data_IF_117617898034
#
_entry.id   IF_117617898034
#
_cell.length_a   1.000
_cell.length_b   1.000
_cell.length_c   1.000
_cell.angle_alpha   90.00
_cell.angle_beta   90.00
_cell.angle_gamma   90.00
#
_symmetry.space_group_name_H-M   'P 1'
#
loop_
_entity.id
_entity.type
_entity.pdbx_description
1 polymer ?
#
# COMPACT_ATOMS: atom_id res chain seq x y z
N UNK A 1 -6.68 -3.40 3.34
CA UNK A 1 -6.99 -4.54 2.12
C UNK A 1 -8.27 -3.71 1.55
N UNK A 2 -9.39 -3.44 1.79
CA UNK A 2 -10.81 -3.33 1.12
C UNK A 2 -10.44 -1.48 0.25
N UNK A 3 -9.52 -0.78 1.26
CA UNK A 3 -8.97 0.63 0.94
C UNK A 3 -8.10 0.22 -0.37
N UNK A 4 -7.43 -0.09 -0.84
CA UNK A 4 -6.47 -0.72 -1.80
C UNK A 4 -6.88 -1.40 -2.96
N UNK A 5 -8.30 -2.65 -2.56
CA UNK A 5 -8.99 -2.82 -3.77
C UNK A 5 -10.41 -2.09 -4.23
N UNK A 6 -10.52 -0.94 -3.45
CA UNK A 6 -11.44 0.07 -4.13
C UNK A 6 -11.43 0.92 -5.42
N UNK A 7 -11.77 0.62 -6.24
CA UNK A 7 -11.78 1.39 -7.47
C UNK A 7 -11.00 0.33 -8.11
N UNK A 8 -10.93 -0.82 -7.97
CA UNK A 8 -9.69 -1.95 -8.40
C UNK A 8 -8.60 -2.01 -8.47
N UNK A 9 -7.89 -1.09 -7.73
CA UNK A 9 -6.48 -1.06 -7.11
C UNK A 9 -5.49 -0.45 -8.38
N UNK A 10 -6.71 0.68 -9.29
CA UNK A 10 -5.72 1.47 -10.41
C UNK A 10 -5.24 2.48 -10.24
N UNK A 11 -4.72 2.83 -9.07
CA UNK A 11 -4.69 4.28 -8.49
C UNK A 11 -3.36 4.20 -9.22
N UNK A 12 -2.35 3.47 -8.82
CA UNK A 12 -0.59 3.58 -9.67
C UNK A 12 -1.11 3.23 -11.00
N UNK A 13 -1.73 2.86 -11.04
CA UNK A 13 -1.91 2.98 -13.01
C UNK A 13 -2.58 3.83 -13.76
N UNK A 14 -3.62 4.70 -12.74
CA UNK A 14 -3.72 6.44 -13.02
C UNK A 14 -2.78 7.21 -13.32
N UNK A 15 -2.41 7.35 -12.31
CA UNK A 15 -0.95 8.28 -11.93
C UNK A 15 -0.07 8.10 -13.33
N UNK A 16 0.67 6.58 -13.58
CA UNK A 16 1.10 6.35 -14.21
C UNK A 16 0.94 7.19 -15.74
N UNK A 17 -0.53 6.78 -16.18
CA UNK A 17 -1.25 7.08 -17.72
C UNK A 17 -1.43 8.46 -17.77
N UNK A 18 -1.62 9.11 -16.47
CA UNK A 18 -1.71 10.43 -16.18
C UNK A 18 -0.51 11.14 -16.85
N UNK A 19 0.32 10.85 -16.16
CA UNK A 19 1.77 11.75 -16.17
C UNK A 19 1.93 11.16 -17.61
N UNK A 20 2.12 10.17 -18.45
CA UNK A 20 2.45 9.65 -19.63
C UNK A 20 1.94 10.97 -20.64
N UNK A 21 0.88 10.98 -20.49
CA UNK A 21 -0.52 11.14 -21.78
C UNK A 21 -0.52 12.86 -21.47
N UNK A 22 0.11 13.44 -20.07
CA UNK A 22 -0.12 15.16 -19.82
C UNK A 22 0.22 15.81 -20.88
N UNK A 23 1.01 15.64 -22.24
CA UNK A 23 1.49 16.34 -22.97
C UNK A 23 0.26 16.33 -24.10
N UNK A 24 -0.38 15.32 -24.54
CA UNK A 24 -1.95 15.20 -25.40
C UNK A 24 -2.77 14.85 -24.50
N UNK A 25 -3.83 16.01 -24.65
CA UNK A 25 -4.55 16.22 -23.99
C UNK A 25 -5.67 14.97 -24.25
N UNK A 26 -5.86 14.52 -25.78
CA UNK A 26 -6.95 13.68 -26.28
C UNK A 26 -6.85 12.23 -25.57
N UNK A 27 -5.49 11.93 -25.41
CA UNK A 27 -5.44 10.85 -24.95
C UNK A 27 -5.97 10.41 -23.16
N UNK A 28 -5.48 11.86 -22.74
CA UNK A 28 -5.37 11.83 -20.93
C UNK A 28 -7.00 11.59 -20.73
N UNK A 29 -7.71 12.58 -21.52
CA UNK A 29 -9.35 12.48 -21.59
C UNK A 29 -10.05 11.10 -21.59
N UNK A 30 -9.18 10.55 -22.29
CA UNK A 30 -9.72 9.20 -23.09
C UNK A 30 -9.19 8.55 -21.61
N UNK A 31 -7.75 7.76 -21.50
CA UNK A 31 -7.57 7.87 -20.27
C UNK A 31 -8.51 7.80 -18.80
N UNK A 32 -8.91 8.97 -18.44
CA UNK A 32 -9.46 9.77 -17.58
C UNK A 32 -10.98 8.72 -17.81
N UNK A 33 -11.94 8.67 -18.78
CA UNK A 33 -12.95 8.46 -19.21
C UNK A 33 -13.18 6.90 -18.90
N UNK A 34 -12.11 5.97 -19.87
CA UNK A 34 -11.98 4.48 -19.63
C UNK A 34 -11.84 4.25 -17.92
N UNK A 35 -10.95 4.96 -16.83
CA UNK A 35 -10.65 4.45 -15.57
C UNK A 35 -11.90 5.10 -14.84
N UNK A 36 -12.83 5.74 -15.22
CA UNK A 36 -14.40 6.03 -14.38
C UNK A 36 -14.49 4.43 -14.60
N UNK A 37 -14.95 4.15 -15.98
CA UNK A 37 -15.16 3.27 -15.88
C UNK A 37 -15.04 2.00 -15.88
N UNK A 38 -13.76 1.46 -15.72
CA UNK A 38 -13.25 0.64 -15.14
C UNK A 38 -13.44 0.58 -13.77
N UNK A 39 -13.37 1.28 -12.72
CA UNK A 39 -13.59 2.01 -11.39
C UNK A 39 -14.86 0.88 -11.28
N UNK A 40 -15.50 2.21 -11.65
CA UNK A 40 -17.22 1.70 -11.71
C UNK A 40 -17.73 0.22 -11.91
N UNK A 41 -17.26 -0.49 -12.70
CA UNK A 41 -17.40 -1.85 -12.92
C UNK A 41 -16.71 -3.06 -12.14
N UNK A 42 -15.47 -2.76 -11.54
CA UNK A 42 -15.33 -3.22 -10.75
C UNK A 42 -15.52 -2.78 -8.97
N UNK A 43 -15.87 -1.68 -8.38
CA UNK A 43 -17.12 -1.20 -7.38
C UNK A 43 -18.22 -2.17 -7.93
N UNK A 44 -19.01 -2.22 -8.83
CA UNK A 44 -19.84 -3.34 -8.33
C UNK A 44 -19.41 -4.52 -8.56
N UNK A 45 -19.04 -5.39 -9.24
CA UNK A 45 -18.49 -6.33 -8.54
C UNK A 45 -18.96 -6.71 -7.49
N UNK A 46 -17.23 -6.12 -6.55
CA UNK A 46 -17.14 -6.15 -5.52
C UNK A 46 -18.30 -5.46 -4.43
N UNK A 47 -18.81 -4.92 -5.06
CA UNK A 47 -20.46 -4.43 -4.14
C UNK A 47 -21.50 -5.48 -3.65
N UNK A 48 -21.33 -6.28 -5.37
CA UNK A 48 -22.33 -7.30 -5.29
C UNK A 48 -21.82 -8.57 -4.76
N UNK A 49 -20.48 -8.87 -4.98
CA UNK A 49 -19.94 -10.01 -4.19
C UNK A 49 -19.99 -9.32 -2.61
N UNK A 50 -19.81 -8.57 -1.93
CA UNK A 50 -19.81 -8.01 -0.68
C UNK A 50 -21.46 -8.06 -0.31
N UNK A 51 -21.87 -7.45 -0.59
CA UNK A 51 -23.55 -7.95 -0.17
C UNK A 51 -23.87 -9.24 -0.45
N UNK A 52 -23.44 -10.50 -1.64
CA UNK A 52 -24.22 -11.49 -1.35
C UNK A 52 -23.43 -12.28 -0.42
N UNK A 53 -22.45 -11.90 -0.38
CA UNK A 53 -21.10 -12.77 1.14
C UNK A 53 -21.42 -12.06 2.09
N UNK A 54 -22.14 -10.88 2.67
CA UNK A 54 -21.68 -10.16 3.76
C UNK A 54 -22.07 -11.12 5.17
N UNK A 55 -22.93 -12.22 5.06
CA UNK A 55 -23.16 -12.71 6.25
C UNK A 55 -22.50 -13.80 6.98
N UNK A 56 -21.60 -14.52 5.74
CA UNK A 56 -20.40 -15.33 5.52
C UNK A 56 -19.39 -14.50 5.96
N UNK A 57 -19.06 -13.66 5.78
CA UNK A 57 -18.03 -12.37 5.93
C UNK A 57 -17.78 -11.83 6.80
N UNK A 58 -18.91 -11.70 8.05
CA UNK A 58 -19.68 -11.51 9.09
C UNK A 58 -19.20 -12.12 9.84
N UNK A 59 -19.58 -13.47 9.94
CA UNK A 59 -19.37 -14.91 10.50
C UNK A 59 -17.95 -14.64 11.06
N UNK A 60 -17.06 -14.75 9.89
CA UNK A 60 -15.79 -14.69 10.06
C UNK A 60 -14.97 -13.66 10.38
N UNK A 61 -14.78 -12.74 10.12
CA UNK A 61 -14.44 -11.03 10.81
C UNK A 61 -15.10 -11.41 12.34
N UNK A 62 -16.45 -11.40 12.78
CA UNK A 62 -16.98 -10.95 13.74
C UNK A 62 -16.94 -11.86 14.88
N UNK A 63 -16.84 -13.32 14.59
CA UNK A 63 -17.47 -14.60 14.85
C UNK A 63 -18.86 -14.52 14.87
N UNK A 64 -19.77 -13.08 14.65
CA UNK A 64 -21.06 -13.26 14.55
C UNK A 64 -21.90 -12.71 13.63
N UNK A 65 -23.02 -13.42 12.82
CA UNK A 65 -23.73 -12.78 11.60
C UNK A 65 -23.85 -11.45 11.87
N UNK A 66 -24.35 -11.15 12.92
CA UNK A 66 -24.86 -10.23 13.55
C UNK A 66 -24.89 -8.47 12.50
N UNK A 67 -23.43 -8.22 12.86
CA UNK A 67 -23.15 -7.32 11.78
C UNK A 67 -22.93 -7.57 10.07
N UNK A 68 -23.55 -8.12 9.46
CA UNK A 68 -23.83 -8.38 8.27
C UNK A 68 -23.49 -6.78 7.30
N UNK A 69 -24.59 -5.95 8.58
CA UNK A 69 -25.06 -4.41 7.74
C UNK A 69 -23.84 -3.59 7.70
N UNK A 70 -22.83 -3.82 8.75
CA UNK A 70 -21.39 -3.32 8.32
C UNK A 70 -20.74 -3.61 7.25
N UNK A 71 -21.22 -4.41 6.57
CA UNK A 71 -19.90 -5.25 5.49
C UNK A 71 -21.50 -4.72 4.36
N UNK A 72 -22.24 -4.62 4.02
CA UNK A 72 -23.34 -4.04 2.94
C UNK A 72 -22.83 -2.52 3.09
N UNK A 73 -22.71 -1.66 4.05
CA UNK A 73 -22.22 -0.65 4.26
C UNK A 73 -21.02 0.20 3.79
N UNK A 74 -19.77 -1.13 4.17
CA UNK A 74 -18.96 -1.04 3.82
C UNK A 74 -18.85 -1.13 2.11
N UNK A 75 -19.16 -2.27 1.75
CA UNK A 75 -19.60 -2.55 0.33
C UNK A 75 -19.91 -1.31 -0.73
N UNK A 76 -20.90 -0.87 -0.22
CA UNK A 76 -21.75 0.65 -0.70
C UNK A 76 -20.35 1.80 -0.75
N UNK A 77 -20.13 2.34 0.73
CA UNK A 77 -19.22 2.91 0.99
C UNK A 77 -18.08 3.14 0.08
N UNK A 78 -17.38 1.66 -0.51
CA UNK A 78 -16.50 1.82 -1.57
C UNK A 78 -16.59 2.10 -2.50
N UNK A 79 -17.45 3.16 -3.06
CA UNK A 79 -17.97 3.97 -3.91
C UNK A 79 -17.39 5.00 -4.02
N UNK A 80 -17.39 5.84 -2.84
CA UNK A 80 -16.56 7.18 -2.36
C UNK A 80 -15.47 6.88 -2.17
N UNK A 81 -15.20 5.95 -1.75
CA UNK A 81 -13.54 5.22 -1.93
C UNK A 81 -12.66 5.21 -3.07
N UNK A 82 -13.29 4.65 -4.14
CA UNK A 82 -12.86 4.67 -5.64
C UNK A 82 -13.05 5.68 -6.36
N UNK A 83 -14.19 6.92 -6.27
CA UNK A 83 -13.97 8.20 -6.20
C UNK A 83 -13.39 8.79 -6.12
N UNK A 84 -12.49 9.05 -4.88
CA UNK A 84 -11.58 9.47 -4.08
C UNK A 84 -10.52 9.14 -4.53
N UNK A 85 -9.92 7.87 -4.98
CA UNK A 85 -9.13 7.62 -5.88
C UNK A 85 -8.64 7.55 -7.08
N UNK A 86 -9.54 7.93 -7.87
CA UNK A 86 -9.52 8.60 -9.53
C UNK A 86 -9.52 9.85 -9.08
N UNK A 87 -9.86 10.94 -8.29
CA UNK A 87 -9.34 11.91 -7.95
C UNK A 87 -8.16 12.55 -8.05
N UNK A 88 -7.65 11.83 -6.51
CA UNK A 88 -6.38 11.92 -6.29
C UNK A 88 -5.18 11.27 -6.88
N UNK A 89 -5.65 10.11 -7.77
CA UNK A 89 -4.48 9.27 -8.75
C UNK A 89 -4.70 10.06 -10.00
N UNK A 90 -5.32 11.05 -10.37
CA UNK A 90 -5.54 12.04 -11.39
C UNK A 90 -4.59 12.91 -10.95
N UNK A 91 -4.78 13.82 -9.32
CA UNK A 91 -4.05 15.11 -9.35
C UNK A 91 -2.92 14.81 -8.85
N UNK A 92 -2.17 13.39 -8.37
CA UNK A 92 -1.16 13.15 -8.66
C UNK A 92 -0.15 12.93 -9.75
N UNK A 93 -0.79 12.15 -10.90
CA UNK A 93 -0.60 12.17 -12.17
C UNK A 93 -0.07 13.74 -12.78
N UNK A 94 -1.05 14.43 -12.66
CA UNK A 94 -0.75 15.65 -12.85
C UNK A 94 0.57 16.19 -12.27
N UNK A 95 0.86 15.58 -11.23
CA UNK A 95 1.97 16.24 -9.94
C UNK A 95 1.33 17.77 -9.60
N UNK A 96 -0.07 17.82 -9.27
CA UNK A 96 -0.86 18.72 -8.66
C UNK A 96 -1.09 18.40 -6.76
N UNK A 97 0.25 18.01 -5.98
CA UNK A 97 0.24 17.90 -5.06
C UNK A 97 -0.17 18.97 -3.66
N UNK A 98 -0.98 19.82 -3.85
CA UNK A 98 -1.76 20.60 -3.52
C UNK A 98 -3.00 19.98 -3.21
N UNK A 99 -4.08 19.88 -4.36
CA UNK A 99 -5.29 19.20 -4.28
C UNK A 99 -4.91 17.89 -3.67
N UNK A 100 -3.86 17.26 -4.20
CA UNK A 100 -3.61 15.79 -3.32
C UNK A 100 -3.52 15.80 -1.94
N UNK A 101 -2.71 16.90 -1.44
CA UNK A 101 -2.11 17.02 -0.26
C UNK A 101 -3.51 17.91 0.68
N UNK A 102 -4.73 18.76 -0.04
CA UNK A 102 -5.82 19.25 0.51
C UNK A 102 -6.81 17.95 0.70
N UNK A 103 -6.74 17.42 -0.01
CA UNK A 103 -8.19 16.25 -0.09
C UNK A 103 -7.58 15.33 1.16
N UNK A 104 -6.19 15.04 1.48
CA UNK A 104 -6.02 13.84 2.49
C UNK A 104 -6.52 15.10 3.41
N UNK A 105 -5.78 16.08 4.07
CA UNK A 105 -5.87 16.92 5.28
C UNK A 105 -7.33 17.15 5.62
N UNK A 106 -7.78 17.38 4.89
CA UNK A 106 -9.69 17.95 4.98
C UNK A 106 -10.53 16.59 5.45
N UNK A 107 -10.39 15.48 4.53
CA UNK A 107 -10.68 14.20 4.60
C UNK A 107 -10.37 13.54 6.22
N UNK A 108 -9.11 13.66 6.30
CA UNK A 108 -8.41 13.84 8.18
C UNK A 108 -9.33 14.46 8.92
N UNK A 109 -9.41 15.62 8.87
CA UNK A 109 -10.12 16.61 9.73
C UNK A 109 -11.32 16.38 10.27
N UNK A 110 -12.15 15.84 8.60
CA UNK A 110 -13.97 15.32 8.84
C UNK A 110 -13.89 14.42 9.48
N UNK A 111 -12.95 13.29 9.41
CA UNK A 111 -13.36 11.95 9.91
C UNK A 111 -12.87 11.86 11.26
N UNK A 112 -11.90 12.53 11.62
CA UNK A 112 -11.86 12.40 13.55
C UNK A 112 -12.45 12.60 14.72
N UNK A 113 -13.38 13.75 14.58
CA UNK A 113 -14.36 14.22 15.03
C UNK A 113 -15.45 13.25 15.25
N UNK A 114 -16.01 12.38 13.81
CA UNK A 114 -17.19 12.24 13.79
C UNK A 114 -16.67 10.77 14.12
N UNK A 115 -15.20 9.99 14.29
CA UNK A 115 -14.55 8.78 14.43
C UNK A 115 -14.87 8.86 16.68
N UNK A 116 -14.32 10.14 17.26
CA UNK A 116 -14.65 10.25 18.18
C UNK A 116 -15.80 9.71 18.97
N UNK A 117 -16.87 10.61 18.10
CA UNK A 117 -18.03 10.45 18.60
C UNK A 117 -18.82 9.48 18.45
N UNK A 118 -18.33 8.96 17.60
CA UNK A 118 -18.77 7.15 17.12
C UNK A 118 -18.69 5.85 17.95
N UNK A 119 -17.21 6.40 18.19
CA UNK A 119 -16.53 4.94 19.08
C UNK A 119 -17.41 5.70 20.57
N UNK A 120 -17.29 6.77 21.03
CA UNK A 120 -17.95 7.14 22.10
C UNK A 120 -19.28 6.79 22.49
N UNK A 121 -20.60 7.09 22.00
CA UNK A 121 -21.74 6.63 21.67
C UNK A 121 -21.41 5.16 21.81
N UNK A 122 -21.23 4.14 20.89
CA UNK A 122 -21.40 2.40 20.12
C UNK A 122 -20.34 2.04 20.19
N UNK A 123 -19.09 1.94 21.20
CA UNK A 123 -18.03 1.32 21.50
C UNK A 123 -17.90 0.65 20.45
N UNK A 124 -17.44 -0.54 20.42
CA UNK A 124 -17.16 -1.61 19.23
C UNK A 124 -17.37 -1.42 18.00
N UNK A 125 -19.14 -1.12 18.05
CA UNK A 125 -20.05 -1.12 16.48
C UNK A 125 -19.58 0.83 15.99
N UNK A 126 -19.55 1.25 17.03
CA UNK A 126 -18.87 2.74 16.99
C UNK A 126 -17.58 3.23 15.53
N UNK A 127 -16.45 2.06 16.28
CA UNK A 127 -15.60 2.02 15.87
C UNK A 127 -15.76 1.40 14.49
N UNK A 128 -16.27 0.32 14.20
CA UNK A 128 -16.69 -0.28 12.73
C UNK A 128 -17.25 0.44 11.67
N UNK A 129 -18.01 1.47 12.17
CA UNK A 129 -19.07 2.33 11.31
C UNK A 129 -17.78 3.16 10.89
N UNK A 130 -16.90 4.22 11.88
CA UNK A 130 -16.04 4.93 11.92
C UNK A 130 -15.12 4.31 10.60
N UNK A 131 -14.63 3.24 10.75
CA UNK A 131 -13.38 2.59 10.04
C UNK A 131 -14.36 2.91 8.09
N UNK A 132 -15.42 2.44 8.10
CA UNK A 132 -16.53 2.80 7.27
C UNK A 132 -16.34 3.99 6.45
N UNK A 133 -17.13 4.99 7.29
CA UNK A 133 -17.17 6.46 7.38
C UNK A 133 -15.61 7.21 6.78
N UNK A 134 -14.98 6.50 7.18
CA UNK A 134 -13.43 7.10 6.27
C UNK A 134 -13.32 6.98 4.90
N UNK A 135 -13.81 6.10 4.76
CA UNK A 135 -14.01 5.98 2.83
C UNK A 135 -14.84 6.96 2.48
N UNK A 136 -16.10 7.60 3.20
CA UNK A 136 -16.82 8.28 2.83
C UNK A 136 -16.36 9.90 3.16
N UNK A 137 -15.88 10.34 4.32
CA UNK A 137 -15.61 11.62 4.53
C UNK A 137 -14.17 11.96 3.49
N UNK A 138 -13.33 11.38 2.57
CA UNK A 138 -12.65 11.85 1.91
C UNK A 138 -13.07 12.24 0.66
N UNK A 139 -14.26 11.67 0.10
CA UNK A 139 -14.82 11.71 -1.32
C UNK A 139 -15.51 13.42 -1.26
N UNK A 140 -15.80 13.68 -0.02
CA UNK A 140 -16.52 15.10 0.01
C UNK A 140 -15.26 16.49 -0.68
N UNK A 141 -14.57 16.13 0.11
CA UNK A 141 -13.03 17.45 -0.26
C UNK A 141 -12.77 16.57 -1.93
N UNK A 142 -12.41 15.76 -2.68
CA UNK A 142 -12.58 15.08 -3.84
C UNK A 142 -13.78 15.95 -4.50
N UNK A 143 -14.74 15.77 -4.07
CA UNK A 143 -15.85 16.04 -5.30
C UNK A 143 -15.67 17.56 -4.95
N UNK A 144 -15.79 18.18 -4.81
CA UNK A 144 -15.19 19.66 -4.65
C UNK A 144 -14.49 20.38 -5.69
N UNK A 145 -13.02 19.76 -5.49
CA UNK A 145 -12.64 19.34 -6.44
C UNK A 145 -12.46 18.78 -8.10
N UNK A 146 -13.30 17.56 -8.17
CA UNK A 146 -13.75 17.34 -9.13
C UNK A 146 -14.86 18.07 -10.22
N UNK A 147 -16.13 18.56 -9.23
CA UNK A 147 -16.90 19.46 -9.65
C UNK A 147 -16.64 20.87 -10.19
N UNK A 148 -14.94 21.35 -9.53
CA UNK A 148 -14.55 22.28 -10.42
C UNK A 148 -13.53 22.03 -11.97
N UNK A 149 -13.51 21.15 -11.69
CA UNK A 149 -12.61 20.75 -12.85
C UNK A 149 -12.85 19.81 -14.28
N UNK A 150 -12.56 20.57 -15.18
CA UNK A 150 -12.41 19.97 -16.78
C UNK A 150 -12.82 18.48 -16.99
N UNK A 151 -12.99 17.58 -15.68
CA UNK A 151 -13.01 16.00 -15.76
C UNK A 151 -14.65 15.75 -15.49
N UNK A 152 -15.00 17.19 -14.82
CA UNK A 152 -16.71 16.67 -14.67
C UNK A 152 -17.26 16.72 -15.51
N UNK A 153 -17.23 17.35 -17.27
CA UNK A 153 -17.94 17.76 -18.30
C UNK A 153 -17.28 15.91 -19.15
N UNK A 154 -16.28 15.34 -18.67
CA UNK A 154 -15.99 14.25 -19.33
C UNK A 154 -17.16 13.06 -19.06
N UNK A 155 -18.17 12.24 -20.05
CA UNK A 155 -18.52 11.35 -20.20
C UNK A 155 -18.08 10.14 -19.77
N UNK A 156 -19.07 8.98 -19.13
CA UNK A 156 -17.94 7.28 -18.77
C UNK A 156 -17.86 6.95 -19.54
N UNK A 157 -16.54 6.59 -20.06
CA UNK A 157 -15.81 6.03 -21.47
C UNK A 157 -16.18 4.84 -21.31
N UNK A 158 -17.40 3.73 -21.77
CA UNK A 158 -17.51 2.95 -21.88
C UNK A 158 -17.67 2.23 -23.51
N UNK A 159 -17.03 3.21 -23.93
CA UNK A 159 -16.65 2.50 -25.59
C UNK A 159 -15.30 1.88 -25.23
N UNK A 160 -15.65 0.71 -24.83
CA UNK A 160 -14.45 -0.82 -24.62
C UNK A 160 -13.10 -0.22 -25.66
N UNK A 161 -12.05 0.49 -25.09
CA UNK A 161 -10.91 0.89 -25.88
C UNK A 161 -10.30 -0.71 -24.77
N UNK A 162 -10.60 -1.78 -25.61
CA UNK A 162 -9.90 -3.02 -24.80
C UNK A 162 -8.46 -3.19 -24.61
N UNK A 163 -7.73 -1.93 -25.16
CA UNK A 163 -6.23 -1.90 -24.63
C UNK A 163 -5.89 -1.27 -23.55
N UNK A 164 -6.53 0.18 -23.07
CA UNK A 164 -6.88 0.80 -22.34
C UNK A 164 -7.49 0.38 -20.42
N UNK A 165 -8.35 -0.91 -20.55
CA UNK A 165 -8.65 -2.06 -20.04
C UNK A 165 -7.74 -2.83 -19.65
N UNK A 166 -7.07 -3.79 -20.58
CA UNK A 166 -6.33 -4.56 -20.12
C UNK A 166 -4.55 -3.72 -19.52
N UNK A 167 -4.71 -2.36 -20.33
CA UNK A 167 -3.37 -2.24 -19.52
C UNK A 167 -3.74 -1.92 -17.90
N UNK A 168 -5.52 -1.54 -17.60
CA UNK A 168 -5.37 -0.98 -15.98
C UNK A 168 -5.53 -2.66 -15.41
N UNK A 169 -5.77 -3.17 -15.93
CA UNK A 169 -5.99 -4.67 -15.44
C UNK A 169 -4.62 -5.47 -14.93
N UNK A 170 -3.33 -4.86 -15.28
CA UNK A 170 -2.25 -5.58 -14.62
C UNK A 170 -1.90 -4.54 -13.47
N UNK A 171 -1.97 -3.57 -13.02
CA UNK A 171 -2.23 -2.80 -11.99
C UNK A 171 -3.22 -2.83 -11.18
N UNK A 172 -4.35 -3.27 -11.37
CA UNK A 172 -5.20 -4.34 -10.51
C UNK A 172 -4.69 -5.26 -10.04
N UNK A 173 -4.25 -6.62 -10.86
CA UNK A 173 -3.75 -7.43 -10.61
C UNK A 173 -2.33 -7.35 -9.52
N UNK A 174 -1.47 -6.38 -10.23
CA UNK A 174 -0.32 -5.98 -8.86
C UNK A 174 -0.88 -6.16 -7.81
N UNK A 175 -1.48 -4.91 -7.76
CA UNK A 175 -2.31 -4.34 -6.27
C UNK A 175 -3.21 -5.40 -5.47
N UNK A 176 -4.20 -6.46 -6.69
CA UNK A 176 -4.38 -7.09 -5.64
C UNK A 176 -3.46 -8.31 -5.10
N UNK A 177 -2.95 -9.17 -5.44
CA UNK A 177 -1.79 -9.78 -5.16
C UNK A 177 -1.01 -8.75 -3.90
N UNK A 178 -0.22 -7.82 -4.01
CA UNK A 178 0.30 -7.37 -2.76
C UNK A 178 -0.54 -7.18 -1.70
N UNK A 179 -2.20 -6.85 -2.16
CA UNK A 179 -3.07 -6.79 -0.80
C UNK A 179 -3.39 -7.88 -0.05
N UNK A 180 -3.50 -9.04 -0.74
CA UNK A 180 -3.54 -10.35 0.18
C UNK A 180 -1.91 -11.06 0.55
N UNK A 181 -1.51 -10.81 -0.63
CA UNK A 181 0.09 -12.03 0.15
C UNK A 181 0.53 -11.52 1.06
N UNK A 182 0.71 -9.79 1.26
CA UNK A 182 1.21 -9.08 2.36
C UNK A 182 0.85 -9.61 3.52
N UNK A 183 -0.52 -9.45 4.16
CA UNK A 183 -1.23 -9.68 5.09
C UNK A 183 -1.35 -11.62 5.38
N UNK A 184 -1.70 -11.96 4.25
CA UNK A 184 -1.38 -13.61 4.56
C UNK A 184 -0.27 -14.10 5.02
N UNK A 185 1.16 -13.31 4.67
CA UNK A 185 2.42 -13.95 5.50
C UNK A 185 2.43 -13.26 6.52
N UNK A 186 2.17 -12.10 6.81
CA UNK A 186 2.05 -11.95 8.35
C UNK A 186 1.43 -12.53 9.10
N UNK A 187 -0.04 -13.21 8.74
CA UNK A 187 -0.55 -13.73 9.51
C UNK A 187 -0.05 -15.28 9.80
N UNK A 188 0.85 -15.58 8.58
CA UNK A 188 1.05 -16.92 8.90
C UNK A 188 2.41 -17.16 9.73
N UNK A 189 3.56 -15.76 9.56
CA UNK A 189 4.51 -15.63 10.45
C UNK A 189 4.18 -15.35 11.78
N UNK A 190 2.64 -14.83 12.36
CA UNK A 190 2.29 -14.65 13.49
C UNK A 190 2.03 -16.24 14.17
N UNK A 191 1.22 -17.11 13.50
CA UNK A 191 0.98 -18.11 13.99
C UNK A 191 1.95 -19.20 14.33
N UNK A 192 2.83 -18.75 13.23
CA UNK A 192 4.13 -19.72 13.65
C UNK A 192 5.02 -18.99 14.67
N UNK A 193 5.05 -18.46 15.41
CA UNK A 193 5.55 -17.51 16.41
C UNK A 193 4.58 -17.86 17.28
N UNK A 194 3.37 -18.08 17.67
CA UNK A 194 2.36 -18.59 18.65
C UNK A 194 2.77 -19.80 18.52
N UNK A 195 2.63 -20.44 17.96
CA UNK A 195 2.71 -22.16 17.94
C UNK A 195 4.12 -22.59 18.85
N UNK A 196 5.49 -21.42 18.23
CA UNK A 196 6.54 -22.09 18.80
C UNK A 196 7.00 -21.21 19.86
N UNK A 197 7.09 -20.02 20.13
CA UNK A 197 6.99 -19.09 21.44
C UNK A 197 5.99 -18.67 22.31
N UNK A 198 4.98 -18.52 21.56
CA UNK A 198 3.98 -17.93 22.38
C UNK A 198 3.06 -16.58 21.68
N UNK A 199 2.24 -15.99 22.16
CA UNK A 199 1.36 -14.79 22.13
C UNK A 199 2.11 -13.99 22.53
N UNK A 200 2.60 -13.54 23.62
CA UNK A 200 3.58 -12.27 23.88
C UNK A 200 4.61 -11.92 23.02
N UNK A 201 5.37 -13.09 22.58
CA UNK A 201 6.28 -13.00 21.55
C UNK A 201 5.50 -12.80 19.82
N UNK A 202 4.42 -13.19 19.86
CA UNK A 202 3.98 -12.65 18.74
C UNK A 202 3.31 -11.30 18.76
N UNK A 203 3.12 -10.78 20.24
CA UNK A 203 2.99 -9.37 20.22
C UNK A 203 3.97 -8.55 19.70
N UNK A 204 5.17 -8.95 20.39
CA UNK A 204 6.44 -8.30 20.15
C UNK A 204 6.70 -8.13 18.61
N UNK A 205 6.50 -8.95 17.83
CA UNK A 205 6.95 -8.94 16.45
C UNK A 205 5.90 -8.20 15.76
N UNK A 206 4.65 -8.16 15.68
CA UNK A 206 3.46 -7.32 15.60
C UNK A 206 3.84 -6.15 15.77
N UNK A 207 4.08 -6.03 16.62
CA UNK A 207 4.76 -4.58 17.61
C UNK A 207 5.75 -3.63 16.45
N UNK A 208 6.78 -4.44 16.26
CA UNK A 208 7.65 -4.03 15.59
C UNK A 208 7.51 -3.89 14.14
N UNK A 209 6.55 -4.79 13.75
CA UNK A 209 5.87 -4.78 11.93
C UNK A 209 5.08 -2.97 12.06
N UNK A 210 4.22 -3.03 12.54
CA UNK A 210 3.83 -1.74 12.75
C UNK A 210 4.40 -0.43 13.06
N UNK A 211 5.18 -0.48 13.69
CA UNK A 211 6.28 0.93 13.91
C UNK A 211 7.18 0.76 12.36
N UNK A 212 7.74 -0.46 11.97
CA UNK A 212 8.42 -0.56 10.42
C UNK A 212 7.32 0.12 9.55
N UNK A 213 5.98 -0.18 9.39
CA UNK A 213 4.63 0.27 8.42
C UNK A 213 4.58 1.86 8.42
N UNK A 214 4.53 2.32 9.40
CA UNK A 214 4.30 3.28 9.94
C UNK A 214 5.52 4.72 9.39
N UNK A 215 6.74 4.08 9.57
CA UNK A 215 7.68 5.14 8.90
C UNK A 215 8.26 4.84 7.43
N UNK A 216 7.91 3.42 6.99
CA UNK A 216 8.18 3.08 5.85
C UNK A 216 6.89 3.57 5.11
N UNK A 217 5.95 4.11 5.48
CA UNK A 217 4.59 4.62 4.67
C UNK A 217 4.72 5.59 4.34
N UNK A 218 5.66 6.54 4.72
CA UNK A 218 6.63 7.77 4.24
C UNK A 218 7.36 7.59 2.70
N UNK A 219 8.23 6.77 2.83
CA UNK A 219 8.88 6.25 1.62
C UNK A 219 8.04 6.28 0.53
N UNK A 220 6.75 5.01 0.98
CA UNK A 220 6.46 4.26 -0.07
C UNK A 220 5.10 5.48 -0.62
N UNK A 221 4.77 6.50 0.09
CA UNK A 221 4.28 7.60 -0.37
C UNK A 221 4.71 8.67 -1.03
N UNK A 222 6.51 9.18 -0.80
CA UNK A 222 6.89 9.80 -1.09
C UNK A 222 7.63 9.28 -3.01
N UNK A 223 7.97 7.61 -2.88
CA UNK A 223 7.92 7.07 -3.88
C UNK A 223 6.66 7.33 -5.11
N UNK A 224 5.75 7.10 -4.81
CA UNK A 224 4.32 6.79 -5.18
C UNK A 224 4.05 8.41 -5.72
N UNK A 225 4.18 9.27 -5.14
CA UNK A 225 3.95 10.16 -5.65
C UNK A 225 4.40 11.48 -6.45
N UNK A 226 6.13 11.18 -6.14
CA UNK A 226 7.29 12.02 -6.85
C UNK A 226 8.29 11.34 -7.68
N UNK A 227 8.47 9.69 -7.14
CA UNK A 227 9.41 9.04 -8.06
C UNK A 227 8.70 8.63 -9.23
N UNK A 228 7.54 8.00 -8.99
CA UNK A 228 6.98 6.72 -10.12
C UNK A 228 6.39 8.10 -11.14
N UNK A 229 5.75 8.87 -11.08
CA UNK A 229 5.52 9.87 -12.33
C UNK A 229 6.84 10.35 -12.96
N UNK A 230 8.06 10.62 -12.62
CA UNK A 230 9.17 11.15 -13.16
C UNK A 230 9.79 9.72 -13.71
N UNK A 231 9.41 8.34 -13.24
CA UNK A 231 10.47 7.38 -13.87
C UNK A 231 9.26 6.83 -15.04
N UNK A 232 7.76 7.63 -14.92
CA UNK A 232 6.99 7.14 -16.11
C UNK A 232 6.87 8.09 -17.19
N UNK A 233 7.57 9.17 -16.72
CA UNK A 233 7.48 10.00 -17.92
C UNK A 233 8.80 9.84 -18.93
N UNK A 234 9.66 8.69 -18.38
CA UNK A 234 10.86 8.55 -19.25
C UNK A 234 10.59 7.01 -20.28
N UNK A 235 11.43 7.49 -21.10
CA UNK A 235 10.93 6.11 -22.46
C UNK A 235 12.18 5.14 -22.35
N UNK A 236 13.72 6.57 -22.14
CA UNK A 236 14.73 5.50 -22.09
C UNK A 236 15.52 5.34 -21.05
N UNK A 237 16.24 4.13 -21.14
CA UNK A 237 16.37 3.10 -19.71
C UNK A 237 17.69 4.31 -19.35
N UNK A 238 18.58 4.83 -20.56
CA UNK A 238 20.17 5.47 -19.88
C UNK A 238 19.39 6.80 -19.07
N UNK A 239 18.15 7.38 -18.92
CA UNK A 239 17.54 8.31 -18.61
C UNK A 239 17.05 8.13 -17.13
N UNK A 240 16.84 6.75 -17.00
CA UNK A 240 16.21 6.38 -15.78
C UNK A 240 17.15 5.93 -14.69
N UNK A 241 18.15 4.98 -15.33
CA UNK A 241 19.12 4.65 -14.31
C UNK A 241 19.99 5.59 -13.59
N UNK A 242 20.13 6.80 -13.75
CA UNK A 242 20.81 8.23 -12.94
C UNK A 242 19.83 8.55 -12.16
N UNK A 243 18.55 8.65 -12.49
CA UNK A 243 17.19 8.71 -11.37
C UNK A 243 17.32 7.77 -10.31
N UNK A 244 17.29 6.42 -10.89
CA UNK A 244 17.21 5.60 -9.93
C UNK A 244 18.56 5.30 -8.65
N UNK A 245 19.17 5.85 -9.44
CA UNK A 245 20.58 6.11 -8.01
C UNK A 245 20.34 6.95 -7.15
N UNK A 246 19.81 8.14 -8.28
CA UNK A 246 19.73 9.67 -7.10
C UNK A 246 18.55 8.88 -5.75
N UNK A 247 17.63 8.46 -6.53
CA UNK A 247 17.05 8.19 -5.37
C UNK A 247 16.92 7.39 -4.26
N UNK A 248 17.86 5.67 -4.72
CA UNK A 248 18.57 4.86 -3.55
C UNK A 248 19.21 5.48 -2.95
N UNK A 249 20.11 6.67 -3.13
CA UNK A 249 21.30 7.35 -2.38
C UNK A 249 20.34 8.44 -1.52
N UNK A 250 19.00 9.17 -2.16
CA UNK A 250 18.29 9.90 -1.26
C UNK A 250 17.96 8.93 -0.20
N UNK A 251 16.86 8.22 -0.53
CA UNK A 251 16.09 7.63 0.75
C UNK A 251 17.00 6.29 1.59
N UNK A 252 18.14 6.55 1.02
CA UNK A 252 19.32 6.08 2.02
C UNK A 252 19.93 6.69 3.34
N UNK A 253 20.22 8.11 2.78
CA UNK A 253 20.77 8.99 3.55
C UNK A 253 19.73 8.98 4.43
N UNK A 254 18.38 9.48 4.30
CA UNK A 254 17.68 9.45 4.84
C UNK A 254 16.84 8.99 6.37
N UNK A 255 17.10 7.87 5.31
CA UNK A 255 16.55 6.37 6.42
C UNK A 255 18.20 6.08 7.46
N UNK A 256 19.16 6.49 7.08
CA UNK A 256 20.31 6.34 7.95
C UNK A 256 20.21 6.86 9.31
N UNK A 257 20.23 8.37 8.44
CA UNK A 257 19.51 9.54 9.73
C UNK A 257 18.54 8.87 10.07
N UNK A 258 17.18 9.26 9.92
CA UNK A 258 16.34 8.64 10.98
C UNK A 258 16.51 7.26 11.75
N UNK A 259 16.71 6.40 11.29
CA UNK A 259 16.96 5.22 11.60
C UNK A 259 17.82 5.11 13.11
N UNK A 260 18.80 5.99 12.64
CA UNK A 260 19.98 6.24 13.93
C UNK A 260 19.42 7.05 15.20
N UNK A 261 18.74 7.77 14.78
CA UNK A 261 17.97 8.98 15.18
C UNK A 261 16.30 7.87 16.55
N UNK A 262 16.40 7.19 16.01
CA UNK A 262 15.08 6.60 16.60
C UNK A 262 15.80 5.20 17.10
N UNK A 263 16.82 4.57 16.53
CA UNK A 263 17.46 3.81 17.32
C UNK A 263 18.06 4.51 18.83
N UNK A 264 18.80 5.66 18.55
CA UNK A 264 19.68 5.97 19.86
C UNK A 264 18.28 6.33 20.87
N UNK A 265 17.21 7.00 20.59
CA UNK A 265 15.92 7.19 21.45
C UNK A 265 14.90 6.00 21.92
N UNK A 266 15.31 4.74 21.10
CA UNK A 266 14.00 3.52 21.25
C UNK A 266 13.50 3.40 22.67
N UNK A 267 14.71 3.42 23.52
CA UNK A 267 13.97 3.33 25.10
C UNK A 267 13.03 4.29 25.51
N UNK A 268 12.93 5.23 24.79
CA UNK A 268 12.02 6.25 25.25
C UNK A 268 10.64 6.43 23.93
N UNK A 269 11.03 6.09 22.92
CA UNK A 269 10.32 5.89 21.73
C UNK A 269 9.29 4.93 21.90
N UNK A 270 9.94 3.47 21.85
CA UNK A 270 8.97 2.43 22.41
C UNK A 270 7.98 2.40 23.43
N UNK A 271 8.29 2.65 25.02
CA UNK A 271 7.10 2.46 25.98
C UNK A 271 6.32 3.81 25.38
N UNK A 272 6.96 4.86 25.33
CA UNK A 272 6.34 6.22 24.89
C UNK A 272 4.82 5.67 23.48
N UNK A 273 5.23 5.14 22.49
CA UNK A 273 4.02 4.84 21.40
C UNK A 273 3.49 3.33 21.89
N UNK A 274 3.37 2.75 22.35
CA UNK A 274 3.46 1.52 23.01
C UNK A 274 3.11 1.36 24.64
N UNK A 275 3.94 0.49 24.99
CA UNK A 275 4.28 0.16 26.75
C UNK A 275 5.24 -0.13 27.44
N UNK A 276 5.65 -0.16 28.52
CA UNK A 276 6.56 -0.87 28.94
C UNK A 276 6.44 -1.80 28.65
N UNK A 277 5.37 -2.91 28.69
CA UNK A 277 5.32 -4.01 28.67
C UNK A 277 6.27 -4.66 27.38
N UNK A 278 6.49 -3.32 26.35
CA UNK A 278 7.12 -4.19 24.98
C UNK A 278 8.69 -3.74 25.18
N UNK A 279 9.31 -3.55 26.03
CA UNK A 279 10.77 -3.60 26.31
C UNK A 279 11.30 -4.40 26.18
N UNK A 280 11.49 -5.50 25.44
CA UNK A 280 12.00 -6.59 24.79
C UNK A 280 11.92 -6.27 23.43
N UNK A 281 11.34 -5.36 22.78
CA UNK A 281 11.50 -5.03 21.45
C UNK A 281 12.62 -4.00 21.09
N UNK A 282 13.45 -4.10 21.96
CA UNK A 282 14.39 -2.82 22.24
C UNK A 282 15.63 -3.47 21.67
N UNK A 283 15.85 -4.70 22.35
CA UNK A 283 17.16 -5.60 21.65
C UNK A 283 16.68 -6.15 19.92
N UNK A 284 15.36 -6.11 19.79
CA UNK A 284 15.05 -7.00 18.86
C UNK A 284 15.07 -5.69 17.28
N UNK A 285 14.91 -4.28 17.58
CA UNK A 285 14.44 -3.78 16.51
C UNK A 285 15.58 -3.28 15.24
N UNK A 286 17.05 -3.52 16.38
CA UNK A 286 18.25 -3.74 15.35
C UNK A 286 18.07 -4.34 13.98
N UNK A 287 17.67 -5.49 14.23
CA UNK A 287 17.11 -6.29 13.33
C UNK A 287 16.16 -5.58 11.83
N UNK A 288 15.24 -5.16 12.59
CA UNK A 288 14.08 -4.77 11.42
C UNK A 288 14.55 -3.32 10.94
N UNK A 289 15.25 -2.75 11.81
CA UNK A 289 16.17 -1.26 11.14
C UNK A 289 17.07 -1.47 10.19
N UNK A 290 17.26 -2.82 10.32
CA UNK A 290 18.87 -3.33 9.41
C UNK A 290 17.70 -3.92 7.83
N UNK A 291 16.71 -4.36 8.63
CA UNK A 291 15.97 -5.27 7.45
C UNK A 291 15.30 -3.95 6.40
N UNK A 292 15.04 -3.41 6.98
CA UNK A 292 13.96 -1.75 6.33
C UNK A 292 15.23 -0.48 5.58
N UNK A 293 16.55 -0.78 6.13
CA UNK A 293 17.17 -0.25 4.99
C UNK A 293 17.31 -1.14 3.89
N UNK A 294 17.56 -2.34 3.68
CA UNK A 294 17.40 -3.05 2.30
C UNK A 294 16.00 -2.54 2.04
N UNK A 295 15.08 -2.84 2.57
CA UNK A 295 13.52 -2.58 1.80
C UNK A 295 13.43 -1.62 1.06
N UNK A 296 13.73 -0.18 1.95
CA UNK A 296 13.57 0.55 1.48
C UNK A 296 14.46 1.39 -0.25
N UNK A 297 15.64 0.32 -0.16
CA UNK A 297 16.60 1.12 -0.65
C UNK A 297 15.82 -0.23 -2.31
N UNK A 298 15.29 -1.11 -2.02
CA UNK A 298 14.47 -1.99 -2.99
C UNK A 298 13.86 -1.48 -3.40
N UNK A 299 12.69 -0.65 -2.63
CA UNK A 299 11.90 -0.19 -3.08
C UNK A 299 11.71 0.67 -4.21
N UNK A 300 12.82 1.37 -4.33
CA UNK A 300 13.06 2.31 -5.21
C UNK A 300 12.93 1.54 -6.54
N UNK A 301 13.87 0.47 -6.47
CA UNK A 301 13.40 -0.41 -8.15
C UNK A 301 12.36 -1.19 -8.02
N UNK A 302 11.58 -1.37 -7.35
CA UNK A 302 10.25 -2.24 -6.94
C UNK A 302 9.08 -1.17 -7.45
N UNK A 303 9.30 0.23 -7.63
CA UNK A 303 8.31 1.36 -8.24
C UNK A 303 8.88 1.56 -9.46
N UNK A 304 9.69 1.10 -9.96
CA UNK A 304 10.67 1.16 -11.27
C UNK A 304 9.45 -0.23 -12.42
N UNK A 305 9.10 -1.15 -11.64
CA UNK A 305 8.62 -2.20 -12.48
C UNK A 305 7.43 -2.03 -12.30
N UNK A 306 6.69 -1.48 -11.06
CA UNK A 306 5.30 -0.56 -11.39
C UNK A 306 4.89 -0.22 -12.12
N UNK A 307 5.65 1.53 -12.51
CA UNK A 307 5.62 2.11 -13.25
C UNK A 307 5.90 1.51 -14.87
N UNK A 308 6.55 0.58 -15.04
CA UNK A 308 6.61 -0.25 -16.05
C UNK A 308 5.33 -0.76 -16.61
N UNK A 309 4.93 -1.05 -15.58
CA UNK A 309 3.76 -2.34 -15.39
C UNK A 309 4.10 -3.82 -15.82
N UNK A 310 5.08 -3.99 -15.27
CA UNK A 310 6.03 -5.28 -15.66
C UNK A 310 5.27 -6.49 -14.69
N UNK A 311 4.01 -6.86 -14.90
CA UNK A 311 3.57 -7.93 -13.95
C UNK A 311 3.82 -8.50 -13.58
N UNK A 312 4.69 -10.10 -14.67
CA UNK A 312 5.58 -11.22 -14.08
C UNK A 312 6.30 -10.88 -13.48
N UNK A 313 7.54 -9.78 -13.59
CA UNK A 313 8.33 -9.70 -12.47
C UNK A 313 7.51 -8.90 -11.35
N UNK A 314 6.93 -8.08 -11.01
CA UNK A 314 6.13 -8.25 -9.95
C UNK A 314 5.70 -9.12 -9.20
N UNK A 315 4.35 -10.22 -9.85
CA UNK A 315 4.11 -11.29 -9.00
C UNK A 315 5.31 -12.13 -8.96
N UNK A 316 6.35 -12.52 -9.58
CA UNK A 316 6.98 -13.53 -9.18
C UNK A 316 7.86 -13.31 -8.20
N UNK A 317 8.21 -12.13 -8.10
CA UNK A 317 9.22 -10.98 -6.39
C UNK A 317 8.20 -11.14 -5.53
N UNK A 318 6.88 -10.83 -5.69
CA UNK A 318 6.10 -10.76 -4.04
C UNK A 318 6.12 -12.03 -3.72
N UNK A 319 5.30 -13.34 -5.07
CA UNK A 319 5.33 -14.52 -4.02
C UNK A 319 6.46 -14.96 -3.65
N UNK A 320 8.21 -14.78 -4.07
CA UNK A 320 9.27 -15.27 -4.24
C UNK A 320 9.50 -14.97 -2.66
N UNK A 321 9.29 -13.77 -2.31
CA UNK A 321 10.00 -12.77 -1.08
C UNK A 321 9.02 -13.26 0.29
N UNK A 322 7.68 -13.45 -0.38
CA UNK A 322 6.46 -14.20 0.78
C UNK A 322 7.29 -15.99 1.04
N UNK A 323 7.16 -16.38 0.20
CA UNK A 323 7.87 -18.01 0.57
C UNK A 323 9.45 -18.08 0.69
N UNK A 324 10.13 -16.97 0.74
CA UNK A 324 11.31 -17.07 0.97
C UNK A 324 11.38 -16.97 2.77
N UNK A 325 10.21 -15.26 3.15
CA UNK A 325 10.00 -15.15 4.43
C UNK A 325 9.80 -16.23 5.32
N UNK A 326 8.50 -17.11 4.97
CA UNK A 326 7.79 -18.40 5.47
C UNK A 326 8.88 -18.96 6.25
N UNK A 327 9.50 -19.74 4.75
CA UNK A 327 10.27 -20.48 5.07
C UNK A 327 11.73 -20.41 5.87
N UNK A 328 12.26 -19.17 5.58
CA UNK A 328 13.65 -18.88 6.95
C UNK A 328 12.87 -18.59 8.30
N UNK A 329 11.92 -17.91 7.98
CA UNK A 329 11.10 -17.91 10.05
C UNK A 329 11.08 -19.49 10.36
N UNK A 330 9.97 -20.38 9.55
CA UNK A 330 10.08 -21.48 9.95
C UNK A 330 10.92 -22.14 10.59
N UNK A 331 12.25 -22.02 9.76
CA UNK A 331 13.78 -22.70 9.88
C UNK A 331 14.67 -21.82 10.99
N UNK A 332 14.16 -20.99 11.56
CA UNK A 332 15.12 -20.10 12.86
C UNK A 332 13.96 -20.04 14.29
N UNK A 333 12.81 -20.44 13.77
CA UNK A 333 12.09 -20.48 14.81
C UNK A 333 12.42 -22.40 15.30
N UNK A 334 12.12 -23.36 14.52
CA UNK A 334 12.68 -24.36 14.77
C UNK A 334 14.01 -25.11 15.33
N UNK A 335 15.11 -24.17 14.88
CA UNK A 335 16.24 -24.01 15.38
C UNK A 335 16.41 -23.24 17.03
N UNK A 336 15.86 -22.90 17.56
CA UNK A 336 15.44 -22.66 19.06
C UNK A 336 15.41 -21.49 19.15
N UNK A 337 16.03 -20.67 18.11
CA UNK A 337 16.12 -18.81 18.29
C UNK A 337 15.19 -17.87 18.88
N UNK A 338 13.86 -18.52 19.07
CA UNK A 338 13.07 -17.94 19.85
C UNK A 338 12.48 -16.78 18.78
N UNK A 339 11.72 -15.68 18.98
CA UNK A 339 10.92 -14.85 18.78
C UNK A 339 12.64 -13.59 17.47
N UNK A 340 13.33 -13.85 18.02
CA UNK A 340 14.40 -13.35 17.51
C UNK A 340 14.62 -13.96 15.77
N UNK A 341 14.67 -15.40 15.94
CA UNK A 341 14.50 -16.06 14.49
C UNK A 341 13.90 -15.72 13.24
N UNK A 342 12.49 -15.19 13.88
CA UNK A 342 11.81 -14.62 13.17
C UNK A 342 11.88 -13.00 12.44
N UNK A 343 13.42 -12.18 13.50
CA UNK A 343 13.98 -10.94 13.03
C UNK A 343 15.06 -11.36 11.97
N UNK A 344 15.39 -12.32 12.33
CA UNK A 344 16.37 -12.28 11.04
C UNK A 344 16.35 -12.81 10.26
N UNK A 345 15.17 -13.96 9.90
CA UNK A 345 14.34 -14.30 8.85
C UNK A 345 14.08 -13.37 8.20
N UNK A 346 13.39 -12.10 8.47
CA UNK A 346 12.83 -10.96 7.88
C UNK A 346 14.30 -10.22 7.08
N UNK A 347 15.27 -9.82 8.06
CA UNK A 347 16.57 -9.15 7.67
C UNK A 347 17.27 -10.10 6.62
N UNK A 348 17.60 -11.32 6.51
CA UNK A 348 18.00 -11.84 5.68
C UNK A 348 16.99 -11.79 4.33
N UNK A 349 15.79 -12.43 4.49
CA UNK A 349 14.98 -11.89 3.51
C UNK A 349 15.23 -10.63 2.52
N UNK A 350 14.81 -9.78 3.08
CA UNK A 350 15.36 -8.19 2.81
C UNK A 350 16.69 -8.40 1.84
N UNK A 351 17.78 -8.64 2.51
CA UNK A 351 19.33 -8.64 2.03
C UNK A 351 19.22 -9.44 0.62
N UNK A 352 18.41 -10.39 0.75
CA UNK A 352 18.56 -11.33 -0.62
C UNK A 352 17.69 -10.29 -1.74
N UNK A 353 16.45 -10.27 -1.04
CA UNK A 353 15.43 -9.27 -2.56
C UNK A 353 16.27 -8.35 -2.58
N UNK A 354 16.96 -7.58 -2.08
CA UNK A 354 17.59 -6.31 -2.39
C UNK A 354 19.14 -6.91 -3.42
N UNK A 355 19.45 -7.77 -3.12
CA UNK A 355 20.72 -8.16 -4.34
C UNK A 355 20.03 -8.61 -5.36
N UNK A 356 18.58 -8.98 -5.23
CA UNK A 356 18.12 -9.91 -6.57
C UNK A 356 17.62 -8.57 -7.29
N UNK A 357 17.04 -8.04 -6.48
CA UNK A 357 16.43 -6.81 -7.32
C UNK A 357 17.42 -5.91 -7.95
N UNK A 358 18.74 -5.37 -7.54
CA UNK A 358 20.05 -5.01 -7.84
C UNK A 358 20.29 -5.45 -9.01
N UNK A 359 20.43 -6.81 -9.46
CA UNK A 359 21.08 -7.59 -9.96
C UNK A 359 20.26 -7.61 -11.18
N UNK A 360 18.97 -7.72 -11.08
CA UNK A 360 17.85 -7.88 -11.92
C UNK A 360 17.83 -6.23 -12.47
N UNK A 361 17.88 -5.29 -12.10
CA UNK A 361 18.07 -4.10 -12.50
C UNK A 361 19.30 -3.68 -13.46
N UNK A 362 20.23 -4.38 -13.25
CA UNK A 362 21.35 -4.16 -13.62
C UNK A 362 21.39 -4.95 -14.92
N UNK A 363 20.99 -6.27 -15.81
CA UNK A 363 20.25 -6.72 -16.51
C UNK A 363 19.39 -6.13 -17.38
N UNK A 364 18.47 -5.24 -16.72
CA UNK A 364 17.35 -4.48 -17.54
C UNK A 364 18.22 -3.45 -18.08
N UNK A 365 19.41 -3.03 -17.67
CA UNK A 365 20.37 -1.64 -17.88
C UNK A 365 20.57 -2.55 -18.90
N UNK A 366 21.74 -3.43 -19.18
CA UNK A 366 22.51 -4.30 -20.03
C UNK A 366 22.08 -4.30 -21.52
N UNK A 367 20.33 -5.01 -21.34
CA UNK A 367 19.88 -5.23 -22.43
C UNK A 367 19.09 -4.25 -23.09
N UNK A 368 18.96 -3.12 -22.40
CA UNK A 368 18.41 -1.51 -23.08
C UNK A 368 19.51 -0.46 -22.82
N UNK A 369 20.65 -0.80 -23.00
CA UNK A 369 21.74 -0.07 -23.19
C UNK A 369 22.29 -0.17 -24.64
#
# INVERSE_FOLDING_TARGET
>A
MLSLLAGGGIVNGLIKYVAQYKKQPKELLKTIAVSKAYSLIFCVVVCLLGCSFSSIISTYIFKTPDYYWIVVFLSVSQFGFAFTNLVTGVANGLRDTRTFAVIQIVGNILVLPVSWILIQRFDFVGAAISMVLFFSFYSIPALYFYCKSIFLKLPIGFKFETQGFKRLLSFTLMATVGAISVPLVEIIIREQIIEHVGFVAAGIWQASIKISSAYMGFFTIFLAVYFMPMVSEKTRVSEITPLVFRFMKLVMVIFVLGGTVFFALRQYVIPLLLSSEFSELEGLIKYQLLADFFRVITYVISFVVVARAALRIYLISELTQGVVFCSLSLFFLNSGQGVEGAFIANLIMNVIYFIVSTFGFLIYKRRNA
#
